data_IF_121593577847
#
_entry.id   IF_121593577847
#
_cell.length_a   1.000
_cell.length_b   1.000
_cell.length_c   1.000
_cell.angle_alpha   90.00
_cell.angle_beta   90.00
_cell.angle_gamma   90.00
#
_symmetry.space_group_name_H-M   'P 1'
#
loop_
_entity.id
_entity.type
_entity.pdbx_description
1 polymer ?
#
# COMPACT_ATOMS: atom_id res chain seq x y z
N UNK A 1 -7.04 27.37 6.34
CA UNK A 1 -5.49 26.74 6.85
C UNK A 1 -5.38 26.01 8.19
N UNK A 2 -5.78 26.43 9.19
CA UNK A 2 -5.08 25.99 10.41
C UNK A 2 -5.87 24.17 10.43
N UNK A 3 -6.91 24.30 10.64
CA UNK A 3 -7.71 22.66 10.19
C UNK A 3 -6.85 21.06 9.69
N UNK A 4 -6.13 22.27 8.51
CA UNK A 4 -5.17 21.09 7.49
C UNK A 4 -4.27 20.84 8.55
N UNK A 5 -3.50 21.96 9.18
CA UNK A 5 -2.41 21.53 9.46
C UNK A 5 -2.52 20.55 10.92
N UNK A 6 -3.18 20.80 11.65
CA UNK A 6 -3.96 19.75 12.79
C UNK A 6 -3.53 18.53 11.87
N UNK A 7 -4.41 18.34 11.04
CA UNK A 7 -4.55 16.96 10.45
C UNK A 7 -2.99 15.99 9.64
N UNK A 8 -2.47 17.13 9.20
CA UNK A 8 -1.40 16.60 8.26
C UNK A 8 -0.08 16.43 9.96
N UNK A 9 -0.26 17.15 11.04
CA UNK A 9 0.80 16.91 11.81
C UNK A 9 0.25 15.67 12.69
N UNK A 10 -0.87 15.28 12.95
CA UNK A 10 -1.46 14.34 13.53
C UNK A 10 -1.19 12.80 13.20
N UNK A 11 -1.32 13.05 11.37
CA UNK A 11 -1.44 12.07 10.07
C UNK A 11 0.39 11.96 10.35
N UNK A 12 1.58 13.13 10.49
CA UNK A 12 2.76 13.03 10.05
C UNK A 12 3.70 12.04 11.51
N UNK A 13 2.62 12.17 12.62
CA UNK A 13 3.20 11.34 14.20
C UNK A 13 2.88 10.27 14.09
N UNK A 14 1.11 10.06 14.00
CA UNK A 14 0.84 8.59 14.13
C UNK A 14 1.61 7.54 12.73
N UNK A 15 2.08 8.18 11.68
CA UNK A 15 2.76 7.84 10.53
C UNK A 15 4.28 7.15 10.88
N UNK A 16 4.76 8.00 11.94
CA UNK A 16 6.20 8.02 11.81
C UNK A 16 6.63 6.53 13.39
N UNK A 17 5.18 7.26 14.43
CA UNK A 17 5.67 5.79 15.27
C UNK A 17 5.29 4.87 14.88
N UNK A 18 3.89 4.53 14.15
CA UNK A 18 3.60 3.00 13.65
C UNK A 18 4.44 2.76 12.72
N UNK A 19 5.73 3.65 11.79
CA UNK A 19 6.66 3.01 10.91
C UNK A 19 7.55 2.63 11.83
N UNK A 20 7.98 3.29 12.70
CA UNK A 20 9.02 2.64 13.52
C UNK A 20 8.70 1.19 14.39
N UNK A 21 7.43 1.14 14.66
CA UNK A 21 6.70 0.12 15.10
C UNK A 21 6.76 -1.22 13.75
N UNK A 22 7.24 -0.90 13.20
CA UNK A 22 6.21 -1.88 11.75
C UNK A 22 7.99 -1.91 10.96
N UNK A 23 9.18 -1.12 11.55
CA UNK A 23 10.35 -1.67 11.03
C UNK A 23 10.85 -2.78 12.38
N UNK A 24 10.37 -2.49 13.49
CA UNK A 24 10.89 -3.41 14.58
C UNK A 24 10.43 -4.49 14.29
N UNK A 25 8.47 -4.91 14.43
CA UNK A 25 8.15 -6.20 13.86
C UNK A 25 8.66 -6.55 12.64
N UNK A 26 8.85 -6.12 11.35
CA UNK A 26 9.51 -6.77 10.01
C UNK A 26 10.85 -7.23 10.72
N UNK A 27 12.10 -6.83 11.09
CA UNK A 27 13.07 -7.61 11.67
C UNK A 27 12.73 -8.55 12.72
N UNK A 28 11.58 -8.64 13.53
CA UNK A 28 11.36 -9.46 14.42
C UNK A 28 10.80 -10.71 13.72
N UNK A 29 9.87 -10.73 12.71
CA UNK A 29 9.26 -11.76 12.02
C UNK A 29 9.90 -12.15 10.68
N UNK A 30 11.38 -11.28 10.58
CA UNK A 30 12.12 -11.62 9.31
C UNK A 30 10.98 -11.65 8.00
N UNK A 31 10.44 -10.68 8.12
CA UNK A 31 9.41 -10.01 7.17
C UNK A 31 10.40 -8.76 6.18
N UNK A 32 10.13 -8.78 5.06
CA UNK A 32 10.66 -7.10 3.91
C UNK A 32 10.45 -6.28 4.63
N UNK A 33 11.02 -5.35 5.07
CA UNK A 33 10.66 -3.92 5.49
C UNK A 33 10.26 -3.14 4.48
N UNK A 34 10.79 -3.13 3.88
CA UNK A 34 10.45 -2.14 2.18
C UNK A 34 9.61 -2.55 1.66
N UNK A 35 8.84 -3.94 1.63
CA UNK A 35 7.38 -4.43 1.01
C UNK A 35 6.65 -4.37 2.00
N UNK A 36 6.79 -4.35 3.02
CA UNK A 36 5.57 -3.37 3.82
C UNK A 36 5.17 -1.92 4.13
N UNK A 37 6.54 -1.22 4.37
CA UNK A 37 6.73 0.11 3.52
C UNK A 37 5.65 0.71 2.33
N UNK A 38 5.80 -0.25 1.27
CA UNK A 38 5.18 -0.44 -0.14
C UNK A 38 3.11 -0.59 0.27
N UNK A 39 3.21 -1.81 1.08
CA UNK A 39 2.07 -2.05 1.79
C UNK A 39 0.93 -0.80 1.93
N UNK A 40 1.62 -0.12 3.12
CA UNK A 40 1.43 1.12 3.78
C UNK A 40 1.13 2.31 2.94
N UNK A 41 1.82 2.44 1.78
CA UNK A 41 2.03 3.33 0.75
C UNK A 41 0.89 3.10 -0.41
N UNK A 42 0.60 1.62 -0.27
CA UNK A 42 -0.71 1.25 -1.60
C UNK A 42 -2.23 1.58 -0.70
N UNK A 43 -1.93 1.22 0.52
CA UNK A 43 -3.06 1.97 1.20
C UNK A 43 -3.33 3.15 1.42
N UNK A 44 -2.34 4.30 1.45
CA UNK A 44 -1.88 5.49 1.42
C UNK A 44 -2.89 6.18 0.16
N UNK A 45 -2.37 5.66 -0.88
CA UNK A 45 -2.52 6.29 -2.09
C UNK A 45 -3.79 5.91 -2.72
N UNK A 46 -4.52 4.41 -2.02
CA UNK A 46 -6.02 4.24 -2.78
C UNK A 46 -6.41 5.54 -2.33
N UNK A 47 -7.40 5.86 -3.23
CA UNK A 47 -8.59 6.93 -3.02
C UNK A 47 -9.75 6.49 -2.90
N UNK A 48 -9.82 5.52 -2.02
CA UNK A 48 -10.92 4.54 -1.26
C UNK A 48 -10.33 5.02 0.11
N UNK A 49 -11.07 5.30 0.94
CA UNK A 49 -10.80 5.34 2.68
C UNK A 49 -11.59 4.02 2.93
N UNK A 50 -11.13 3.68 4.78
CA UNK A 50 -11.13 3.06 5.15
C UNK A 50 -11.42 1.78 4.93
N UNK A 51 -12.19 0.16 5.26
CA UNK A 51 -11.85 -0.74 4.96
C UNK A 51 -12.41 -1.08 3.61
N UNK A 52 -13.12 -0.85 2.61
CA UNK A 52 -13.34 -0.39 1.30
C UNK A 52 -12.36 -0.27 1.01
N UNK A 53 -11.56 0.86 1.24
CA UNK A 53 -9.74 1.00 1.04
C UNK A 53 -8.79 -0.36 1.08
N UNK A 54 -8.97 -1.08 1.81
CA UNK A 54 -7.89 -1.56 2.34
C UNK A 54 -8.77 -3.23 1.52
N UNK A 55 -9.48 -3.82 1.58
CA UNK A 55 -9.78 -4.71 0.05
C UNK A 55 -9.33 -4.26 -1.05
N UNK A 56 -9.72 -3.39 -1.25
CA UNK A 56 -8.92 -2.41 -3.04
C UNK A 56 -7.58 -2.69 -2.89
N UNK A 57 -7.11 -2.00 -1.85
CA UNK A 57 -5.61 -2.04 -2.12
C UNK A 57 -5.23 -3.45 -1.78
N UNK A 58 -5.67 -3.96 -1.03
CA UNK A 58 -5.22 -5.69 -1.07
C UNK A 58 -5.41 -6.74 -2.07
N UNK A 59 -6.61 -6.47 -2.68
CA UNK A 59 -6.73 -7.26 -4.22
C UNK A 59 -5.79 -7.12 -5.45
N UNK A 60 -5.59 -5.46 -5.36
CA UNK A 60 -4.47 -5.33 -6.07
C UNK A 60 -3.17 -5.46 -5.83
N UNK A 61 -2.80 -5.19 -5.22
CA UNK A 61 -1.48 -5.43 -4.33
C UNK A 61 -0.95 -6.96 -4.79
N UNK A 62 -1.59 -7.59 -4.45
CA UNK A 62 -2.17 -9.12 -4.22
C UNK A 62 -2.30 -9.66 -5.67
N UNK A 63 -2.83 -9.25 -7.16
CA UNK A 63 -3.17 -9.38 -8.39
C UNK A 63 -1.63 -8.98 -9.21
N UNK A 64 -1.23 -7.81 -8.04
CA UNK A 64 0.13 -7.51 -8.49
C UNK A 64 1.31 -8.40 -8.64
N UNK A 65 1.14 -9.32 -7.49
CA UNK A 65 2.50 -10.08 -7.41
C UNK A 65 1.84 -11.54 -7.78
N UNK A 66 0.68 -11.70 -8.42
CA UNK A 66 0.42 -13.06 -9.02
C UNK A 66 1.02 -12.45 -10.74
N UNK A 67 0.53 -10.95 -11.10
CA UNK A 67 1.61 -10.77 -12.72
C UNK A 67 2.80 -10.54 -12.64
N UNK A 68 3.64 -10.27 -11.18
CA UNK A 68 4.78 -10.70 -11.77
C UNK A 68 5.32 -12.10 -11.80
N UNK A 69 4.61 -12.97 -10.70
CA UNK A 69 5.38 -14.37 -10.85
C UNK A 69 5.23 -14.65 -12.62
N UNK A 70 4.09 -14.02 -12.82
CA UNK A 70 3.31 -14.44 -14.67
C UNK A 70 4.74 -14.40 -15.58
N UNK A 71 5.34 -13.01 -14.85
CA UNK A 71 6.53 -12.64 -15.78
C UNK A 71 7.83 -13.29 -15.76
N UNK A 72 8.04 -13.61 -14.30
CA UNK A 72 9.09 -14.07 -13.77
C UNK A 72 8.91 -15.94 -14.32
N UNK A 73 7.87 -16.68 -14.39
CA UNK A 73 7.67 -18.00 -14.91
C UNK A 73 7.77 -18.17 -16.28
N UNK A 74 6.91 -17.07 -16.84
CA UNK A 74 7.03 -17.07 -18.05
C UNK A 74 8.25 -16.75 -18.97
N UNK A 75 9.14 -15.63 -18.51
CA UNK A 75 10.36 -15.23 -18.90
C UNK A 75 11.74 -16.86 -18.78
N UNK A 76 10.95 -17.69 -17.65
CA UNK A 76 11.76 -18.75 -17.48
C UNK A 76 11.73 -19.59 -18.53
N UNK A 77 10.62 -19.87 -19.07
CA UNK A 77 10.47 -20.55 -20.23
C UNK A 77 11.40 -20.88 -21.94
N UNK A 78 11.91 -19.22 -22.07
CA UNK A 78 12.40 -18.76 -23.08
C UNK A 78 14.15 -17.74 -22.32
N UNK A 79 14.39 -18.55 -21.77
CA UNK A 79 15.76 -17.37 -21.03
C UNK A 79 16.67 -16.58 -22.28
N UNK A 80 16.75 -17.76 -23.43
CA UNK A 80 17.59 -17.20 -24.58
C UNK A 80 17.52 -16.10 -25.47
N UNK A 81 15.96 -15.55 -24.86
CA UNK A 81 15.57 -14.27 -25.80
C UNK A 81 15.16 -13.55 -25.00
N UNK A 82 15.80 -12.58 -24.70
CA UNK A 82 15.85 -10.95 -23.44
C UNK A 82 14.75 -10.31 -24.17
N UNK A 83 14.65 -10.13 -25.40
CA UNK A 83 13.11 -9.59 -25.94
C UNK A 83 12.03 -9.80 -25.59
N UNK A 84 11.76 -11.31 -25.42
CA UNK A 84 10.81 -12.04 -24.96
C UNK A 84 10.25 -11.85 -23.93
N UNK A 85 10.94 -11.19 -22.56
CA UNK A 85 11.27 -10.99 -21.08
C UNK A 85 10.57 -9.55 -21.50
N UNK A 86 10.98 -8.65 -22.09
CA UNK A 86 10.27 -7.11 -22.50
C UNK A 86 8.85 -7.45 -23.36
N UNK A 87 8.48 -8.20 -24.30
CA UNK A 87 7.18 -8.33 -24.79
C UNK A 87 6.22 -8.77 -23.50
N UNK A 88 6.68 -10.10 -23.11
CA UNK A 88 5.62 -10.07 -21.45
C UNK A 88 5.37 -9.27 -20.53
N UNK A 89 6.28 -8.54 -20.38
CA UNK A 89 6.53 -7.38 -19.14
C UNK A 89 5.44 -6.47 -20.08
N UNK A 90 5.56 -5.58 -21.08
CA UNK A 90 4.32 -5.11 -22.26
C UNK A 90 3.27 -5.72 -22.29
N UNK A 91 2.68 -6.83 -22.50
CA UNK A 91 1.40 -7.49 -22.77
C UNK A 91 1.01 -7.38 -21.13
N UNK A 92 1.68 -8.17 -20.01
CA UNK A 92 1.35 -8.19 -18.70
C UNK A 92 1.04 -6.80 -17.75
N UNK A 93 1.70 -5.75 -18.45
CA UNK A 93 1.67 -4.47 -17.98
C UNK A 93 0.11 -3.75 -18.66
N UNK A 94 -0.03 -4.70 -19.65
CA UNK A 94 -1.89 -4.26 -20.98
C UNK A 94 -2.28 -4.69 -19.82
N UNK A 95 -2.33 -5.81 -19.48
CA UNK A 95 -3.53 -6.81 -18.89
C UNK A 95 -3.85 -6.39 -17.46
N UNK A 96 -2.42 -5.49 -16.74
CA UNK A 96 -3.03 -5.20 -15.13
C UNK A 96 -3.45 -3.55 -15.46
N UNK A 97 -3.59 -3.31 -16.90
CA UNK A 97 -4.19 -1.54 -16.98
C UNK A 97 -5.74 -2.04 -17.28
N UNK A 98 -5.78 -2.69 -17.98
CA UNK A 98 -7.37 -3.82 -18.31
C UNK A 98 -8.19 -4.30 -17.21
N UNK A 99 -7.46 -4.53 -16.29
CA UNK A 99 -8.13 -5.52 -15.28
C UNK A 99 -8.50 -4.25 -14.22
N UNK A 100 -8.28 -3.19 -14.15
CA UNK A 100 -8.95 -1.77 -13.75
C UNK A 100 -10.48 -1.69 -13.94
N UNK A 101 -11.20 -2.27 -14.94
CA UNK A 101 -12.17 -1.81 -14.95
C UNK A 101 -13.13 -3.02 -14.08
N UNK A 102 -12.60 -4.01 -13.13
CA UNK A 102 -12.91 -4.64 -11.99
C UNK A 102 -13.27 -3.52 -10.60
N UNK A 103 -14.13 -3.38 -9.91
CA UNK A 103 -14.46 -2.65 -9.08
C UNK A 103 -13.56 -2.81 -7.85
N UNK A 104 -12.91 -4.25 -7.46
CA UNK A 104 -12.22 -4.20 -6.52
C UNK A 104 -10.39 -4.46 -7.18
N UNK A 105 -10.24 -3.91 -8.31
CA UNK A 105 -9.23 -3.78 -8.55
C UNK A 105 -8.57 -2.74 -9.54
N UNK A 106 -9.67 -1.76 -9.22
CA UNK A 106 -9.98 -0.22 -10.24
C UNK A 106 -8.44 0.57 -9.88
N UNK A 107 -7.87 0.01 -8.50
CA UNK A 107 -6.42 0.84 -8.38
C UNK A 107 -5.54 0.46 -9.02
N UNK A 108 -5.00 0.62 -10.02
CA UNK A 108 -3.79 0.39 -10.99
C UNK A 108 -2.86 0.36 -10.61
N UNK A 109 -2.18 1.96 -9.76
CA UNK A 109 -1.00 1.89 -8.83
C UNK A 109 -0.66 0.65 -7.69
N UNK A 110 -1.90 0.16 -7.14
CA UNK A 110 -1.97 -0.89 -6.46
C UNK A 110 -0.93 -2.42 -6.92
N UNK A 111 -1.50 -2.63 -8.19
CA UNK A 111 -1.04 -3.80 -8.84
C UNK A 111 0.59 -3.49 -9.12
N UNK A 112 0.76 -2.69 -10.00
CA UNK A 112 1.60 -2.12 -9.92
C UNK A 112 2.84 -2.00 -8.68
N UNK A 113 2.26 -1.73 -7.50
CA UNK A 113 3.01 -1.94 -6.45
C UNK A 113 3.31 -3.27 -5.65
N UNK A 114 2.22 -4.10 -6.07
CA UNK A 114 2.80 -5.38 -5.95
C UNK A 114 3.49 -6.04 -6.83
N UNK A 115 3.73 -5.68 -8.11
CA UNK A 115 4.33 -6.60 -8.65
C UNK A 115 5.96 -5.89 -8.81
N UNK A 116 6.18 -4.82 -8.57
CA UNK A 116 7.43 -4.32 -8.08
C UNK A 116 8.44 -4.77 -6.99
N UNK A 117 7.56 -4.77 -5.79
CA UNK A 117 7.64 -5.37 -4.25
C UNK A 117 8.00 -7.17 -5.14
N UNK A 118 7.14 -8.17 -6.08
CA UNK A 118 7.57 -9.20 -5.95
C UNK A 118 9.04 -9.39 -6.99
N UNK A 119 8.89 -8.30 -7.69
CA UNK A 119 10.50 -8.38 -8.64
C UNK A 119 12.01 -7.96 -7.57
N UNK A 120 11.40 -6.78 -6.70
CA UNK A 120 12.87 -6.27 -5.63
C UNK A 120 12.78 -7.57 -4.64
N UNK A 121 11.88 -8.52 -4.16
CA UNK A 121 12.27 -9.52 -3.72
C UNK A 121 12.40 -10.82 -4.59
N UNK A 122 12.81 -10.68 -5.49
CA UNK A 122 13.52 -11.59 -6.42
C UNK A 122 12.49 -12.80 -6.65
N UNK A 123 11.33 -12.46 -6.92
CA UNK A 123 10.52 -13.80 -7.16
C UNK A 123 10.02 -14.17 -5.62
N UNK A 124 10.56 -14.01 -4.00
CA UNK A 124 9.75 -14.86 -2.94
C UNK A 124 9.05 -14.13 -2.94
N UNK A 125 7.45 -14.97 -3.65
CA UNK A 125 6.01 -14.06 -3.34
C UNK A 125 5.83 -14.35 -1.32
N UNK A 126 6.45 -16.00 -1.20
CA UNK A 126 6.08 -16.38 0.24
C UNK A 126 6.68 -15.06 1.23
N UNK A 127 7.49 -14.68 1.10
CA UNK A 127 7.90 -13.89 2.10
C UNK A 127 7.43 -11.94 1.37
N UNK A 128 6.80 -11.75 0.18
CA UNK A 128 6.59 -10.55 0.18
C UNK A 128 5.17 -10.31 0.35
N UNK A 129 4.46 -11.60 -0.07
CA UNK A 129 2.54 -11.93 0.31
C UNK A 129 2.82 -10.78 1.65
N UNK A 130 3.31 -11.62 2.55
CA UNK A 130 2.78 -11.55 4.40
C UNK A 130 3.35 -10.07 4.77
N UNK A 131 4.97 -9.64 4.21
CA UNK A 131 4.83 -8.39 3.87
C UNK A 131 4.32 -7.32 3.63
N UNK A 132 3.70 -7.56 2.89
CA UNK A 132 3.15 -6.16 1.78
C UNK A 132 1.40 -6.63 2.84
N UNK A 133 0.84 -7.80 3.51
CA UNK A 133 -0.48 -7.81 4.17
C UNK A 133 -0.19 -6.58 5.24
N UNK A 134 0.55 -7.56 5.60
CA UNK A 134 1.26 -6.56 7.53
C UNK A 134 1.03 -5.17 7.03
N UNK A 135 1.81 -4.46 6.35
CA UNK A 135 2.26 -3.57 5.82
C UNK A 135 0.78 -2.89 5.51
N UNK A 136 -0.27 -3.30 4.97
CA UNK A 136 -1.21 -2.66 4.34
C UNK A 136 -2.28 -2.44 5.86
N UNK A 137 -1.86 -3.17 6.49
CA UNK A 137 -2.64 -3.41 8.05
C UNK A 137 -2.21 -2.21 8.84
N UNK A 138 -0.79 -2.17 8.82
CA UNK A 138 -0.33 -0.94 9.32
C UNK A 138 -0.69 0.51 8.88
N UNK A 139 -0.76 0.50 7.72
CA UNK A 139 -1.01 1.47 6.85
C UNK A 139 -2.51 2.30 7.12
N UNK A 140 -3.82 1.11 7.19
CA UNK A 140 -4.82 1.23 7.64
C UNK A 140 -4.73 1.85 9.13
N UNK A 141 -4.38 1.37 10.29
CA UNK A 141 -4.00 2.23 11.58
C UNK A 141 -3.62 3.40 11.35
N UNK A 142 -2.59 3.02 10.86
CA UNK A 142 -1.94 4.96 10.30
C UNK A 142 -2.67 5.95 10.04
N UNK A 143 -3.07 5.86 9.28
CA UNK A 143 -4.24 6.73 8.47
C UNK A 143 -5.67 6.78 9.76
N UNK A 144 -6.11 5.70 9.55
CA UNK A 144 -7.14 5.97 11.04
C UNK A 144 -6.96 6.54 12.18
N UNK A 145 -6.10 6.16 12.95
CA UNK A 145 -5.69 7.01 13.87
C UNK A 145 -5.59 8.09 14.04
N UNK A 146 -4.44 8.32 12.84
CA UNK A 146 -4.49 9.47 12.39
C UNK A 146 -5.44 10.55 11.90
N UNK A 147 -6.69 9.97 11.22
CA UNK A 147 -7.57 10.77 11.23
C UNK A 147 -8.63 11.06 12.06
N UNK A 148 -8.81 9.98 13.37
CA UNK A 148 -9.37 10.13 14.31
C UNK A 148 -8.85 11.31 15.71
N UNK A 149 -7.54 11.33 15.42
CA UNK A 149 -6.87 12.34 16.52
C UNK A 149 -7.35 13.49 16.18
N UNK A 150 -6.83 13.70 14.59
CA UNK A 150 -7.40 14.78 14.05
C UNK A 150 -8.64 15.38 14.07
N UNK A 151 -9.51 14.77 14.23
CA UNK A 151 -11.17 14.64 14.62
C UNK A 151 -11.28 15.12 16.24
N UNK A 152 -10.78 14.54 16.60
CA UNK A 152 -10.76 14.64 18.08
C UNK A 152 -9.96 15.90 18.59
N UNK A 153 -9.04 16.23 17.93
CA UNK A 153 -8.15 17.43 18.09
C UNK A 153 -9.10 19.22 17.68
N UNK A 154 -9.87 18.88 16.83
CA UNK A 154 -10.53 19.70 16.26
C UNK A 154 -11.65 19.78 16.79
N UNK A 155 -12.50 18.83 17.90
CA UNK A 155 -13.47 19.15 18.83
C UNK A 155 -13.11 19.64 19.66
N UNK A 156 -12.16 19.61 20.26
CA UNK A 156 -11.27 20.12 21.20
C UNK A 156 -11.03 21.74 21.30
N UNK A 157 -11.01 22.49 20.24
CA UNK A 157 -10.91 23.70 20.01
C UNK A 157 -12.11 24.59 19.69
N UNK A 158 -12.95 23.27 19.39
CA UNK A 158 -14.69 24.08 19.48
C UNK A 158 -15.33 24.85 20.82
N UNK A 159 -14.69 24.15 21.93
CA UNK A 159 -15.55 24.79 23.53
C UNK A 159 -15.12 26.38 23.64
N UNK A 160 -14.19 26.59 23.46
CA UNK A 160 -14.23 28.01 23.85
C UNK A 160 -14.18 29.06 23.08
N UNK A 161 -15.10 29.13 21.56
CA UNK A 161 -15.45 30.61 21.60
C UNK A 161 -17.17 30.59 22.04
N UNK A 162 -17.88 30.10 22.23
CA UNK A 162 -19.27 30.25 23.30
C UNK A 162 -18.87 31.27 24.69
N UNK A 163 -18.01 31.58 25.23
CA UNK A 163 -18.23 32.19 26.34
C UNK A 163 -18.14 33.79 26.40
N UNK A 164 -18.27 34.49 25.32
CA UNK A 164 -18.25 35.70 24.53
C UNK A 164 -19.16 36.42 23.90
N UNK A 165 -19.86 36.04 24.41
CA UNK A 165 -21.53 37.01 23.69
C UNK A 165 -21.96 37.38 25.01
#
# INVERSE_FOLDING_TARGET
MMRGMNILLSLALTTGILSGLWGWVAVSLGLLSWAGFLGCTAYFACPQGGLKGLAIATATVLSGVGWALVIIHGSALAPHLEIFGYVMTGVVAFLMCLQAKQLLLSFVPGTFIGACATFAGQGDWKLVVPSLLVGLIFGYAMKNSGLWLAARSAKRQAPDNAVKQ
#
